data_IF_558974414773
#
_entry.id   IF_558974414773
#
_cell.length_a   1.000
_cell.length_b   1.000
_cell.length_c   1.000
_cell.angle_alpha   90.00
_cell.angle_beta   90.00
_cell.angle_gamma   90.00
#
_symmetry.space_group_name_H-M   'P 1'
#
loop_
_entity.id
_entity.type
_entity.pdbx_description
1 polymer ?
#
# COMPACT_ATOMS: atom_id res chain seq x y z
N UNK A 1 16.63 59.63 5.47
CA UNK A 1 15.73 59.86 4.12
C UNK A 1 15.22 58.37 3.65
N UNK A 2 14.39 58.00 3.88
CA UNK A 2 13.06 57.56 2.89
C UNK A 2 13.29 56.17 2.30
N UNK A 3 11.79 55.29 2.22
CA UNK A 3 10.69 55.35 2.94
C UNK A 3 10.42 54.15 3.20
N UNK A 4 9.91 53.53 3.90
CA UNK A 4 8.51 52.82 3.97
C UNK A 4 7.47 52.64 2.32
N UNK A 5 6.86 51.93 2.47
CA UNK A 5 5.50 51.60 1.60
C UNK A 5 4.60 50.02 1.84
N UNK A 6 3.94 50.74 3.03
CA UNK A 6 2.98 49.20 2.98
C UNK A 6 1.78 49.83 1.85
N UNK A 7 1.07 48.52 1.65
CA UNK A 7 0.23 48.63 1.26
C UNK A 7 -0.94 47.33 1.68
N UNK A 8 -2.20 48.12 1.73
CA UNK A 8 -3.39 47.75 2.29
C UNK A 8 -4.23 46.87 1.42
N UNK A 9 -5.01 46.45 2.34
CA UNK A 9 -6.38 45.73 1.42
C UNK A 9 -7.14 46.56 1.56
N UNK A 10 -8.29 46.37 0.41
CA UNK A 10 -10.09 45.88 0.79
C UNK A 10 -10.39 44.95 1.10
N UNK A 11 -11.51 45.27 1.93
CA UNK A 11 -12.84 44.32 2.41
C UNK A 11 -13.95 44.87 1.47
N UNK A 12 -14.70 43.83 0.59
CA UNK A 12 -16.15 43.73 0.31
C UNK A 12 -17.26 42.99 0.93
N UNK A 13 -17.57 43.89 1.93
CA UNK A 13 -18.84 43.18 3.17
C UNK A 13 -20.25 43.32 1.71
N UNK A 14 -20.97 41.95 1.52
CA UNK A 14 -22.02 42.17 0.67
C UNK A 14 -23.59 41.75 1.96
N UNK A 15 -23.88 42.21 2.60
CA UNK A 15 -25.12 42.30 3.23
C UNK A 15 -26.33 40.45 3.11
N UNK A 16 -26.53 40.49 3.88
CA UNK A 16 -27.73 39.49 4.56
C UNK A 16 -29.20 40.39 3.92
N UNK A 17 -30.45 39.54 3.23
CA UNK A 17 -31.53 40.39 3.55
C UNK A 17 -32.35 39.08 3.69
N UNK A 18 -33.44 39.57 4.05
CA UNK A 18 -34.33 39.00 5.05
C UNK A 18 -35.86 38.23 4.43
N UNK A 19 -36.60 37.79 5.22
CA UNK A 19 -37.87 37.54 4.90
C UNK A 19 -39.07 36.94 3.83
N UNK A 20 -39.74 35.66 3.98
CA UNK A 20 -40.81 35.37 4.19
C UNK A 20 -41.88 34.36 4.28
N UNK A 21 -42.19 34.34 5.75
CA UNK A 21 -43.26 33.21 5.76
C UNK A 21 -44.12 34.41 6.14
N UNK A 22 -45.89 34.40 6.45
CA UNK A 22 -46.46 32.90 5.83
C UNK A 22 -47.64 33.29 5.55
N UNK A 23 -48.53 32.05 5.27
CA UNK A 23 -50.11 32.08 5.47
C UNK A 23 -50.41 30.66 4.93
N UNK A 24 -51.61 30.61 5.66
CA UNK A 24 -52.51 29.30 5.83
C UNK A 24 -53.76 29.35 4.56
N UNK A 25 -54.23 28.51 4.21
CA UNK A 25 -55.39 28.37 3.81
C UNK A 25 -56.17 27.02 4.23
N UNK A 26 -57.11 26.18 5.24
CA UNK A 26 -57.92 25.68 5.23
C UNK A 26 -58.93 25.58 3.64
N UNK A 27 -59.49 24.34 3.78
CA UNK A 27 -60.23 23.12 4.61
C UNK A 27 -60.85 22.27 2.97
N UNK A 28 -61.00 20.88 3.60
CA UNK A 28 -62.15 20.31 2.85
C UNK A 28 -61.68 18.69 3.58
N UNK A 29 -62.34 18.05 4.33
CA UNK A 29 -62.28 16.57 4.54
C UNK A 29 -63.32 15.96 3.44
N UNK A 30 -62.79 14.63 3.29
CA UNK A 30 -63.67 13.51 2.54
C UNK A 30 -62.74 12.04 3.59
N UNK A 31 -64.41 11.20 3.76
CA UNK A 31 -63.91 10.64 4.67
C UNK A 31 -63.34 8.89 4.27
N UNK A 32 -62.87 8.01 5.16
CA UNK A 32 -63.00 6.52 5.45
C UNK A 32 -61.46 5.82 4.55
N UNK A 33 -60.51 5.36 5.44
CA UNK A 33 -60.09 3.76 5.05
C UNK A 33 -59.46 3.92 6.51
N UNK A 34 -59.13 2.97 6.85
CA UNK A 34 -59.30 2.53 8.17
C UNK A 34 -57.46 2.24 7.99
N UNK A 35 -56.44 3.14 9.08
CA UNK A 35 -55.25 3.24 9.01
C UNK A 35 -54.25 1.54 9.26
N UNK A 36 -53.92 0.80 8.62
CA UNK A 36 -53.14 -0.44 8.74
C UNK A 36 -52.40 0.25 9.87
N UNK A 37 -52.24 -0.55 10.87
CA UNK A 37 -51.01 -0.72 11.87
C UNK A 37 -49.77 -0.61 11.72
N UNK A 38 -48.66 0.11 11.70
CA UNK A 38 -47.20 0.13 11.14
C UNK A 38 -47.07 -1.94 11.41
N UNK A 39 -46.70 -2.64 10.54
CA UNK A 39 -45.79 -3.35 10.77
C UNK A 39 -44.55 -2.94 11.35
N UNK A 40 -44.13 -3.64 12.42
CA UNK A 40 -42.98 -3.85 13.12
C UNK A 40 -42.17 -3.86 11.66
N UNK A 41 -41.14 -2.73 10.96
CA UNK A 41 -40.37 -3.08 10.29
C UNK A 41 -39.55 -3.98 10.98
N UNK A 42 -39.40 -5.39 10.85
CA UNK A 42 -38.50 -6.17 11.07
C UNK A 42 -37.06 -5.41 10.28
N UNK A 43 -35.85 -5.08 10.71
CA UNK A 43 -34.88 -4.27 10.37
C UNK A 43 -34.54 -5.76 9.44
N UNK A 44 -33.66 -5.71 8.50
CA UNK A 44 -33.20 -7.25 8.12
C UNK A 44 -32.10 -7.44 9.01
N UNK A 45 -32.37 -8.27 9.53
CA UNK A 45 -31.44 -9.35 10.67
C UNK A 45 -29.96 -9.01 9.36
N UNK A 46 -29.32 -8.45 10.02
CA UNK A 46 -27.43 -8.67 9.19
C UNK A 46 -27.34 -9.95 9.42
N UNK A 47 -27.71 -11.30 8.46
CA UNK A 47 -27.65 -12.52 8.49
C UNK A 47 -25.99 -12.42 8.76
N UNK A 48 -25.69 -13.45 9.30
CA UNK A 48 -24.38 -14.04 9.26
C UNK A 48 -24.11 -14.55 8.04
N UNK A 49 -23.40 -14.07 7.01
CA UNK A 49 -22.92 -14.02 5.91
C UNK A 49 -21.93 -15.15 6.19
N UNK A 50 -21.65 -16.37 6.00
CA UNK A 50 -20.76 -17.05 6.31
C UNK A 50 -19.43 -16.54 5.58
N UNK A 51 -18.34 -16.81 5.98
CA UNK A 51 -16.94 -15.78 5.65
C UNK A 51 -16.46 -17.00 4.16
N UNK A 52 -16.38 -16.23 3.04
CA UNK A 52 -16.33 -16.92 1.57
C UNK A 52 -14.58 -17.44 2.15
N UNK A 53 -13.79 -17.60 3.11
CA UNK A 53 -12.48 -18.30 3.25
C UNK A 53 -12.63 -18.39 4.65
N UNK A 54 -12.49 -20.03 4.81
CA UNK A 54 -11.40 -19.97 6.22
C UNK A 54 -10.49 -20.05 6.72
N UNK A 55 -10.55 -19.75 7.86
CA UNK A 55 -8.86 -19.34 8.36
C UNK A 55 -7.77 -20.26 8.11
N UNK A 56 -7.88 -21.46 7.81
CA UNK A 56 -7.38 -22.54 6.78
C UNK A 56 -6.25 -21.89 5.25
N UNK A 57 -7.61 -21.68 4.88
CA UNK A 57 -7.70 -20.64 3.16
C UNK A 57 -7.22 -19.85 3.20
N UNK A 58 -7.07 -18.79 4.32
CA UNK A 58 -6.30 -17.38 4.01
C UNK A 58 -5.06 -17.95 4.94
N UNK A 59 -4.78 -18.90 5.27
CA UNK A 59 -3.19 -19.08 6.18
C UNK A 59 -2.68 -19.61 4.38
N UNK A 60 -3.43 -20.72 3.81
CA UNK A 60 -2.43 -20.94 2.28
C UNK A 60 -2.60 -19.88 2.00
N UNK A 61 -3.12 -18.85 1.50
CA UNK A 61 -2.76 -17.91 0.54
C UNK A 61 -2.21 -17.04 0.68
N UNK A 62 -1.64 -16.61 2.28
CA UNK A 62 -0.12 -16.15 2.61
C UNK A 62 0.70 -16.77 3.07
N UNK A 63 1.08 -18.14 3.26
CA UNK A 63 1.74 -18.73 2.59
C UNK A 63 2.51 -18.86 1.30
N UNK A 64 1.29 -18.88 0.32
CA UNK A 64 1.38 -18.96 -1.03
C UNK A 64 2.13 -17.40 -1.40
N UNK A 65 1.78 -16.26 -0.77
CA UNK A 65 2.06 -14.91 -1.32
C UNK A 65 3.70 -15.25 -0.52
N UNK A 66 3.70 -15.42 0.90
CA UNK A 66 5.64 -15.42 1.67
C UNK A 66 6.14 -16.11 0.86
N UNK A 67 5.78 -17.38 0.00
CA UNK A 67 6.63 -18.66 -0.77
C UNK A 67 6.89 -17.57 -2.06
N UNK A 68 6.43 -16.80 -3.04
CA UNK A 68 6.46 -16.24 -4.28
C UNK A 68 7.52 -15.58 -3.06
N UNK A 69 7.13 -14.31 -2.83
CA UNK A 69 8.20 -13.42 -1.87
C UNK A 69 9.40 -13.93 -1.39
N UNK A 70 9.43 -15.33 -1.27
CA UNK A 70 10.79 -15.39 -0.76
C UNK A 70 11.98 -16.08 -1.71
N UNK A 71 10.88 -16.49 -2.65
CA UNK A 71 11.76 -17.18 -4.15
C UNK A 71 11.94 -15.29 -5.06
N UNK A 72 11.13 -14.68 -4.90
CA UNK A 72 11.08 -13.70 -6.09
C UNK A 72 11.89 -12.33 -5.64
N UNK A 73 11.63 -12.17 -4.16
CA UNK A 73 12.48 -11.19 -3.01
C UNK A 73 12.97 -11.58 -2.46
N UNK A 74 13.11 -12.52 -1.74
CA UNK A 74 14.10 -12.62 -0.41
C UNK A 74 14.41 -13.91 -0.73
N UNK A 75 15.50 -14.12 -1.15
CA UNK A 75 16.13 -15.71 -1.74
C UNK A 75 16.64 -16.05 -0.22
N UNK A 76 16.53 -16.23 0.59
CA UNK A 76 17.34 -16.61 2.53
C UNK A 76 16.34 -16.27 3.08
N UNK A 77 14.66 -16.08 2.66
CA UNK A 77 13.75 -16.06 4.22
C UNK A 77 13.07 -17.62 4.52
N UNK A 78 13.02 -17.76 5.53
CA UNK A 78 12.92 -19.15 5.93
C UNK A 78 11.07 -19.13 6.06
N UNK A 79 10.46 -19.64 5.80
CA UNK A 79 8.42 -19.58 6.20
C UNK A 79 8.59 -20.59 7.08
N UNK A 80 8.36 -20.27 8.54
CA UNK A 80 7.77 -20.42 9.44
C UNK A 80 6.08 -20.92 9.49
N UNK A 81 5.81 -22.28 9.16
CA UNK A 81 4.17 -22.51 8.99
C UNK A 81 3.85 -22.98 10.66
N UNK A 82 2.53 -22.36 10.43
CA UNK A 82 1.57 -22.64 11.92
C UNK A 82 1.64 -24.50 12.15
N UNK A 83 2.02 -24.85 13.56
CA UNK A 83 0.97 -26.00 13.99
C UNK A 83 0.12 -25.84 13.29
N UNK A 84 -0.83 -27.25 13.75
CA UNK A 84 -1.99 -27.80 13.18
C UNK A 84 -3.19 -27.00 14.26
N UNK A 85 -2.64 -26.17 15.48
CA UNK A 85 -3.62 -25.46 16.13
C UNK A 85 -3.39 -24.44 16.08
N UNK A 86 -2.54 -24.00 15.26
CA UNK A 86 -1.54 -22.13 15.26
C UNK A 86 -0.82 -22.06 16.41
N UNK A 87 -0.08 -21.06 16.08
CA UNK A 87 0.77 -20.27 16.70
C UNK A 87 0.63 -20.10 18.47
N UNK A 88 0.91 -21.12 19.21
CA UNK A 88 0.40 -20.73 20.50
C UNK A 88 1.12 -19.47 21.33
N UNK A 89 2.10 -18.72 20.61
CA UNK A 89 2.88 -17.26 21.14
C UNK A 89 1.70 -16.26 21.08
N UNK A 90 0.81 -16.48 19.77
CA UNK A 90 -0.35 -15.67 19.61
C UNK A 90 -0.95 -15.73 20.52
N UNK A 91 -1.44 -15.13 21.63
CA UNK A 91 -2.55 -14.85 22.44
C UNK A 91 -3.30 -14.57 21.85
N UNK A 92 -5.09 -15.21 21.92
CA UNK A 92 -6.01 -14.18 21.80
C UNK A 92 -6.18 -12.65 22.00
N UNK A 93 -6.17 -11.62 21.10
CA UNK A 93 -6.63 -10.31 21.26
C UNK A 93 -8.16 -10.07 21.69
N UNK A 94 -8.45 -9.61 22.77
CA UNK A 94 -10.09 -9.66 23.05
C UNK A 94 -10.84 -8.58 22.26
N UNK A 95 -9.84 -7.62 21.74
CA UNK A 95 -10.56 -6.05 20.80
C UNK A 95 -10.63 -7.21 19.27
N UNK A 96 -10.19 -8.75 19.05
CA UNK A 96 -10.59 -9.14 17.78
C UNK A 96 -11.36 -10.25 17.69
N UNK A 97 -12.47 -10.63 16.81
CA UNK A 97 -13.46 -11.54 17.13
C UNK A 97 -12.34 -12.66 16.94
N UNK A 98 -13.28 -14.25 16.93
CA UNK A 98 -12.77 -15.37 17.17
C UNK A 98 -12.47 -15.88 15.89
N UNK A 99 -12.41 -15.10 14.63
CA UNK A 99 -12.32 -15.58 13.09
C UNK A 99 -11.05 -14.72 13.12
N UNK A 100 -10.89 -13.61 13.31
CA UNK A 100 -9.73 -12.88 12.90
C UNK A 100 -8.38 -13.44 13.95
N UNK A 101 -9.03 -13.83 15.05
CA UNK A 101 -8.00 -14.51 16.02
C UNK A 101 -7.30 -16.18 15.73
N UNK A 102 -8.17 -16.44 14.60
CA UNK A 102 -7.68 -17.57 14.77
C UNK A 102 -6.95 -17.66 12.60
N UNK A 103 -7.32 -16.66 11.99
CA UNK A 103 -6.55 -16.42 10.84
C UNK A 103 -5.28 -15.90 11.49
N UNK A 104 -5.24 -15.17 12.55
CA UNK A 104 -3.68 -14.20 12.75
C UNK A 104 -2.84 -15.81 13.35
N UNK A 105 -3.77 -16.48 13.86
CA UNK A 105 -2.33 -18.09 13.90
C UNK A 105 -2.42 -18.61 12.87
N UNK A 106 -2.39 -18.47 11.65
CA UNK A 106 -2.74 -19.52 11.04
C UNK A 106 -2.03 -18.62 9.64
N UNK A 107 -1.75 -17.67 9.76
CA UNK A 107 -0.98 -17.28 8.96
C UNK A 107 0.69 -17.53 8.78
N UNK A 108 1.04 -18.15 8.16
CA UNK A 108 3.15 -18.20 8.13
C UNK A 108 3.63 -17.02 8.40
N UNK A 109 4.89 -17.09 9.29
CA UNK A 109 5.63 -15.84 9.49
C UNK A 109 7.08 -16.07 8.66
N UNK A 110 7.30 -15.08 8.38
CA UNK A 110 8.61 -15.06 7.76
C UNK A 110 10.13 -14.73 8.26
N UNK A 111 11.14 -15.45 8.50
CA UNK A 111 11.83 -14.92 9.79
C UNK A 111 12.85 -14.73 7.86
N UNK A 112 13.96 -13.72 8.16
CA UNK A 112 15.18 -13.35 7.43
C UNK A 112 15.81 -13.22 8.08
N UNK A 113 17.43 -13.14 7.91
CA UNK A 113 18.63 -12.83 8.19
C UNK A 113 18.05 -10.85 8.31
N UNK A 114 18.29 -10.10 9.43
CA UNK A 114 18.24 -9.25 9.41
C UNK A 114 19.56 -8.09 8.85
N UNK A 115 20.79 -8.86 8.50
CA UNK A 115 22.01 -8.57 7.77
C UNK A 115 22.04 -8.10 5.93
N UNK A 116 20.22 -8.40 5.99
CA UNK A 116 19.74 -7.21 4.61
C UNK A 116 19.10 -6.31 4.81
N UNK A 117 19.39 -5.98 6.19
CA UNK A 117 18.09 -4.49 6.24
C UNK A 117 16.68 -4.53 6.31
N UNK A 118 15.79 -3.53 6.34
CA UNK A 118 14.35 -3.72 6.67
C UNK A 118 13.89 -4.04 5.44
N UNK A 119 13.36 -5.28 5.17
CA UNK A 119 12.20 -6.12 3.82
C UNK A 119 11.36 -5.73 3.73
N UNK A 120 10.91 -4.74 2.66
CA UNK A 120 9.18 -3.82 2.46
C UNK A 120 8.52 -4.75 1.09
N UNK A 121 7.55 -5.72 1.55
CA UNK A 121 6.57 -6.94 1.36
C UNK A 121 6.07 -5.89 -0.17
N UNK A 122 5.65 -4.65 0.04
CA UNK A 122 4.88 -4.12 -0.76
C UNK A 122 5.17 -2.63 -0.04
N UNK A 123 5.14 -1.51 -1.04
CA UNK A 123 5.88 -0.41 -0.72
C UNK A 123 6.04 -0.01 0.18
N UNK A 124 6.93 0.03 1.04
CA UNK A 124 8.02 0.19 2.14
C UNK A 124 6.97 -0.25 3.77
N UNK A 125 6.74 -1.50 2.77
CA UNK A 125 5.72 -2.02 4.44
C UNK A 125 6.27 -3.43 4.63
N UNK A 126 6.62 -3.66 5.70
CA UNK A 126 7.18 -4.59 6.44
C UNK A 126 5.83 -5.73 6.58
N UNK A 127 5.70 -7.01 6.79
CA UNK A 127 4.70 -8.18 6.91
C UNK A 127 4.84 -7.68 8.72
N UNK A 128 4.02 -7.15 8.98
CA UNK A 128 3.44 -6.75 10.39
C UNK A 128 2.12 -7.18 10.39
N UNK A 129 2.23 -8.49 11.02
CA UNK A 129 0.60 -8.89 11.93
C UNK A 129 0.35 -8.69 13.08
N UNK A 130 -0.52 -7.62 13.15
CA UNK A 130 -0.16 -6.95 14.95
C UNK A 130 -1.00 -7.74 15.51
N UNK A 131 -0.19 -8.40 17.20
CA UNK A 131 -0.97 -8.77 18.21
C UNK A 131 -1.49 -8.91 19.33
N UNK A 132 -1.32 -6.98 19.02
CA UNK A 132 -0.88 -6.51 20.62
C UNK A 132 -1.09 -4.73 20.63
N UNK A 133 -1.43 -4.12 20.13
CA UNK A 133 -1.55 -2.49 19.88
C UNK A 133 -2.52 -1.84 20.02
N UNK A 134 -3.15 -1.29 21.43
CA UNK A 134 -4.17 -0.25 21.71
C UNK A 134 -4.44 0.82 20.31
N UNK A 135 -3.22 1.33 20.28
CA UNK A 135 -3.47 2.75 19.47
C UNK A 135 -3.28 2.08 17.56
N UNK A 136 -2.62 1.02 17.50
CA UNK A 136 -3.39 0.79 15.97
C UNK A 136 -4.65 0.26 15.79
N UNK A 137 -5.16 -0.16 16.99
CA UNK A 137 -6.51 -0.77 16.95
C UNK A 137 -7.76 0.62 16.99
N UNK A 138 -7.01 2.28 17.29
CA UNK A 138 -7.50 3.28 17.16
C UNK A 138 -7.59 3.72 15.87
N UNK A 139 -6.59 3.37 15.20
CA UNK A 139 -5.93 3.86 13.45
C UNK A 139 -7.05 3.15 12.66
N UNK A 140 -6.74 1.62 12.87
CA UNK A 140 -7.88 0.83 12.33
C UNK A 140 -9.08 0.96 12.51
N UNK A 141 -9.51 1.29 13.58
CA UNK A 141 -11.14 1.66 14.16
C UNK A 141 -11.98 2.95 12.91
N UNK A 142 -10.25 3.72 12.70
CA UNK A 142 -11.38 5.15 11.84
C UNK A 142 -11.23 4.08 10.24
N UNK A 143 -10.14 3.65 9.98
CA UNK A 143 -9.98 2.85 8.42
C UNK A 143 -11.13 1.77 8.68
N UNK A 144 -11.59 1.46 8.90
CA UNK A 144 -12.57 0.03 9.03
C UNK A 144 -14.48 0.73 9.10
N UNK A 145 -14.49 1.30 9.98
CA UNK A 145 -15.92 1.59 10.30
C UNK A 145 -16.15 2.45 9.34
N UNK A 146 -15.41 3.30 8.42
CA UNK A 146 -15.64 4.23 7.57
C UNK A 146 -16.29 3.09 6.11
N UNK A 147 -15.73 1.98 6.15
CA UNK A 147 -16.30 1.06 5.40
C UNK A 147 -17.06 -0.01 5.48
N UNK A 148 -18.00 0.14 6.47
CA UNK A 148 -18.93 -0.41 7.37
C UNK A 148 -18.42 -1.50 7.96
N UNK A 149 -17.37 -1.78 8.01
CA UNK A 149 -16.79 -3.64 8.34
C UNK A 149 -16.79 -3.49 10.05
N UNK A 150 -16.67 -4.68 10.54
CA UNK A 150 -16.86 -4.83 12.00
C UNK A 150 -14.94 -4.80 11.95
N UNK A 151 -14.38 -4.02 12.97
CA UNK A 151 -13.26 -3.85 13.56
C UNK A 151 -12.62 -4.51 14.23
N UNK A 152 -13.35 -6.19 14.45
CA UNK A 152 -13.12 -6.88 15.32
C UNK A 152 -12.59 -7.89 14.61
N UNK A 153 -13.09 -8.57 13.08
CA UNK A 153 -12.86 -8.45 12.20
C UNK A 153 -11.67 -8.44 11.37
N UNK A 154 -11.19 -7.02 11.16
CA UNK A 154 -9.88 -6.58 10.76
C UNK A 154 -8.30 -6.66 11.26
N UNK A 155 -7.31 -6.56 10.62
CA UNK A 155 -5.74 -6.63 11.28
C UNK A 155 -5.04 -6.22 10.25
N UNK A 156 -4.10 -5.21 10.66
CA UNK A 156 -3.09 -5.04 9.95
C UNK A 156 -1.87 -6.27 9.41
N UNK A 157 -1.87 -6.37 8.10
CA UNK A 157 -0.98 -7.51 7.60
C UNK A 157 0.40 -6.98 7.73
N UNK A 158 0.51 -5.38 7.15
CA UNK A 158 1.39 -5.09 6.87
C UNK A 158 1.52 -3.52 7.09
N UNK A 159 2.44 -2.70 7.47
CA UNK A 159 2.69 -0.98 7.98
C UNK A 159 3.54 -0.99 6.96
N UNK A 160 4.00 0.11 6.58
CA UNK A 160 4.87 1.00 6.33
C UNK A 160 4.74 2.27 6.31
N UNK A 161 5.71 3.24 6.78
CA UNK A 161 6.13 4.45 7.25
C UNK A 161 7.35 5.34 6.62
N UNK A 162 7.09 6.41 5.90
CA UNK A 162 8.27 7.09 5.68
C UNK A 162 7.88 8.56 5.77
N UNK A 163 9.01 9.15 5.28
CA UNK A 163 8.86 10.51 5.60
C UNK A 163 7.47 11.59 5.19
N UNK A 164 7.09 10.87 3.99
CA UNK A 164 5.95 11.20 3.05
C UNK A 164 4.49 10.67 3.41
N UNK A 165 4.81 9.66 3.96
CA UNK A 165 2.94 9.23 4.60
C UNK A 165 3.39 7.90 4.95
N UNK A 166 2.27 7.43 5.35
CA UNK A 166 2.03 5.54 5.62
C UNK A 166 1.45 4.97 4.99
N UNK A 167 1.73 3.55 4.77
CA UNK A 167 1.14 2.80 4.27
C UNK A 167 0.72 1.70 4.73
N UNK A 168 -1.14 0.83 5.02
CA UNK A 168 -1.25 -0.12 5.39
C UNK A 168 -1.84 -1.04 4.81
N UNK A 169 -1.61 -2.42 4.71
CA UNK A 169 -2.33 -3.40 4.20
C UNK A 169 -2.93 -4.25 5.24
N UNK A 170 -4.70 -4.02 5.06
CA UNK A 170 -5.58 -4.80 6.11
C UNK A 170 -6.41 -5.56 5.83
N UNK A 171 -6.56 -6.18 6.49
CA UNK A 171 -7.29 -7.71 6.18
C UNK A 171 -8.41 -8.04 6.55
N UNK A 172 -9.60 -8.15 6.40
CA UNK A 172 -11.03 -8.07 6.68
C UNK A 172 -11.41 -9.66 6.65
N UNK A 173 -11.05 -9.78 7.75
CA UNK A 173 -11.43 -11.96 7.87
C UNK A 173 -12.83 -12.03 7.57
N UNK A 174 -13.69 -12.10 8.21
CA UNK A 174 -14.77 -12.11 7.50
C UNK A 174 -15.52 -11.82 6.37
N UNK A 175 -14.98 -10.79 5.45
CA UNK A 175 -15.54 -10.78 4.00
C UNK A 175 -14.09 -11.47 3.03
N UNK A 176 -13.28 -11.80 3.69
CA UNK A 176 -12.10 -11.99 3.12
C UNK A 176 -11.47 -11.28 1.75
N UNK A 177 -11.82 -9.83 2.53
CA UNK A 177 -10.91 -8.62 1.09
C UNK A 177 -9.77 -8.25 1.81
N UNK A 178 -9.01 -7.69 1.04
CA UNK A 178 -8.05 -6.34 1.82
C UNK A 178 -8.48 -5.16 1.16
N UNK A 179 -7.97 -4.32 2.00
CA UNK A 179 -8.19 -2.85 2.29
C UNK A 179 -6.55 -2.34 2.11
N UNK A 180 -6.18 -1.64 0.80
CA UNK A 180 -4.54 -0.60 0.38
C UNK A 180 -4.84 0.70 1.36
N UNK A 181 -4.62 1.06 2.26
CA UNK A 181 -4.54 2.31 2.34
C UNK A 181 -3.49 3.01 2.60
N UNK A 182 -3.35 4.34 2.07
CA UNK A 182 -1.93 5.49 1.73
C UNK A 182 -2.50 6.89 1.94
N UNK A 183 -1.44 7.11 2.64
CA UNK A 183 -1.68 8.55 3.41
C UNK A 183 -1.63 9.57 2.03
N UNK A 184 -2.60 10.14 2.26
CA UNK A 184 -2.61 11.62 1.08
C UNK A 184 -2.84 10.87 -0.38
N UNK A 185 -3.00 9.59 -0.55
CA UNK A 185 -3.11 8.89 -1.57
C UNK A 185 -5.01 8.50 -2.26
N UNK A 186 -5.16 9.06 -0.54
CA UNK A 186 -6.99 7.84 -0.68
C UNK A 186 -6.80 6.34 -0.71
N UNK A 187 -7.95 5.81 -0.06
CA UNK A 187 -8.16 4.46 -0.25
C UNK A 187 -8.71 4.29 -1.15
N UNK A 188 -7.60 2.65 -1.53
CA UNK A 188 -8.21 1.89 -2.46
C UNK A 188 -9.28 1.26 -2.23
N UNK A 189 -9.97 0.58 -3.18
CA UNK A 189 -11.47 -0.36 -3.08
C UNK A 189 -10.90 -1.49 -2.85
N UNK A 190 -12.12 -1.56 -1.82
CA UNK A 190 -11.91 -3.47 -1.58
C UNK A 190 -11.78 -4.44 -2.39
N UNK A 191 -10.48 -5.43 -2.56
CA UNK A 191 -10.37 -6.39 -3.09
C UNK A 191 -10.50 -7.69 -2.28
N UNK A 192 -11.13 -8.66 -3.57
CA UNK A 192 -11.43 -10.05 -2.69
C UNK A 192 -9.30 -10.52 -2.65
N UNK A 193 -9.12 -11.14 -1.43
CA UNK A 193 -7.95 -11.63 -0.72
C UNK A 193 -7.22 -12.37 -2.02
N UNK A 194 -7.99 -13.25 -2.47
CA UNK A 194 -6.62 -14.04 -3.72
C UNK A 194 -6.72 -13.14 -5.30
N UNK A 195 -7.63 -12.30 -5.44
CA UNK A 195 -6.98 -11.54 -6.53
C UNK A 195 -6.26 -10.41 -6.31
N UNK A 196 -5.91 -10.12 -5.46
CA UNK A 196 -5.08 -8.70 -4.55
C UNK A 196 -4.03 -9.39 -4.78
N UNK A 197 -3.98 -10.72 -4.16
CA UNK A 197 -2.41 -11.39 -4.19
C UNK A 197 -2.01 -11.78 -5.55
N UNK A 198 -3.04 -12.28 -6.46
CA UNK A 198 -2.32 -12.76 -7.19
C UNK A 198 -1.93 -11.02 -8.53
N UNK A 199 -2.82 -10.49 -7.93
CA UNK A 199 -2.24 -8.89 -8.25
C UNK A 199 -1.29 -8.49 -8.15
N UNK A 200 -0.71 -8.69 -7.26
CA UNK A 200 0.92 -8.50 -6.33
C UNK A 200 1.67 -8.77 -7.25
N UNK A 201 1.42 -10.19 -7.08
CA UNK A 201 2.47 -11.22 -7.81
C UNK A 201 2.85 -11.02 -9.19
N UNK A 202 1.57 -10.98 -9.94
CA UNK A 202 1.59 -10.39 -11.35
C UNK A 202 1.85 -9.04 -11.68
N UNK A 203 2.03 -8.00 -10.74
CA UNK A 203 2.46 -6.78 -10.74
C UNK A 203 4.44 -6.65 -10.50
N UNK A 204 5.14 -7.77 -9.50
CA UNK A 204 6.33 -8.29 -9.46
C UNK A 204 6.85 -8.68 -10.61
N UNK A 205 6.00 -10.19 -11.50
CA UNK A 205 6.54 -11.16 -12.35
C UNK A 205 6.38 -9.93 -13.73
N UNK A 206 5.41 -8.56 -14.12
CA UNK A 206 5.76 -8.13 -14.81
C UNK A 206 6.68 -6.41 -14.73
N UNK A 207 7.66 -6.46 -13.32
CA UNK A 207 7.67 -5.50 -13.13
C UNK A 207 7.69 -4.27 -13.18
N UNK A 208 6.11 -4.32 -12.71
CA UNK A 208 5.70 -2.46 -12.42
C UNK A 208 6.33 -2.73 -10.87
N UNK A 209 6.06 -3.11 -10.08
CA UNK A 209 6.64 -3.06 -8.61
C UNK A 209 8.21 -4.39 -8.77
N UNK A 210 9.09 -3.38 -8.57
CA UNK A 210 10.66 -3.59 -9.00
C UNK A 210 11.37 -3.97 -7.56
N UNK A 211 11.93 -5.01 -7.11
CA UNK A 211 12.60 -5.51 -5.84
C UNK A 211 14.05 -4.89 -6.13
N UNK A 212 14.45 -4.17 -5.25
CA UNK A 212 15.80 -3.84 -5.65
C UNK A 212 16.44 -3.75 -3.75
N UNK A 213 17.54 -4.13 -3.79
CA UNK A 213 18.71 -4.37 -2.80
C UNK A 213 19.07 -3.30 -1.92
N UNK A 214 18.29 -2.82 -0.80
CA UNK A 214 18.91 -1.95 0.14
C UNK A 214 18.05 -0.59 -0.19
N UNK A 215 17.20 -0.86 -1.35
CA UNK A 215 16.56 -0.02 -1.73
C UNK A 215 14.99 -0.28 -0.90
N UNK A 216 14.03 0.95 -1.38
CA UNK A 216 12.50 0.75 -1.45
C UNK A 216 11.87 -0.06 -2.81
N UNK A 217 10.86 -0.46 -2.94
CA UNK A 217 10.50 -1.12 -4.21
C UNK A 217 10.11 -0.14 -4.93
N UNK A 218 10.17 -0.48 -6.08
CA UNK A 218 10.09 0.76 -6.97
C UNK A 218 8.75 0.87 -7.78
N UNK A 219 7.98 1.33 -7.51
CA UNK A 219 6.69 1.77 -8.22
C UNK A 219 6.97 2.26 -9.71
N UNK A 220 6.59 1.27 -10.91
CA UNK A 220 6.34 2.60 -12.20
C UNK A 220 5.40 1.45 -12.68
N UNK A 221 4.27 1.40 -11.88
CA UNK A 221 3.29 0.54 -12.73
C UNK A 221 2.15 1.61 -13.97
N UNK A 222 2.68 2.94 -13.72
CA UNK A 222 2.33 3.82 -15.01
C UNK A 222 3.25 4.17 -16.17
N UNK A 223 4.64 3.68 -15.55
CA UNK A 223 5.51 3.16 -16.86
C UNK A 223 5.61 2.52 -17.79
N UNK A 224 4.89 2.40 -18.81
CA UNK A 224 4.43 1.72 -20.46
C UNK A 224 5.79 1.03 -20.58
N UNK A 225 6.25 -0.30 -20.88
CA UNK A 225 7.32 -0.98 -21.29
C UNK A 225 8.44 -0.44 -22.32
N UNK A 226 9.70 -0.33 -22.61
CA UNK A 226 10.06 0.03 -23.72
C UNK A 226 10.26 -0.80 -24.86
N UNK A 227 10.16 0.42 -25.80
CA UNK A 227 9.84 0.03 -26.94
C UNK A 227 11.16 0.03 -27.96
N UNK A 228 11.87 0.99 -27.62
CA UNK A 228 13.36 1.68 -28.06
C UNK A 228 14.47 0.82 -28.46
N UNK A 229 14.29 -0.15 -28.34
CA UNK A 229 15.27 -0.92 -28.20
C UNK A 229 16.15 -1.21 -26.96
N UNK A 230 17.42 -2.15 -26.98
CA UNK A 230 18.44 -1.76 -25.52
C UNK A 230 18.72 -0.60 -25.18
N UNK A 231 18.51 -0.63 -24.18
CA UNK A 231 19.08 0.81 -23.25
C UNK A 231 20.53 0.49 -22.39
N UNK A 232 21.59 1.80 -22.56
CA UNK A 232 22.83 1.36 -22.46
C UNK A 232 22.96 2.02 -21.16
N UNK A 233 23.82 1.79 -20.30
CA UNK A 233 24.38 1.97 -18.84
C UNK A 233 24.97 3.94 -19.53
N UNK A 234 25.70 3.77 -20.23
CA UNK A 234 25.58 5.17 -21.12
C UNK A 234 24.67 6.16 -21.40
N UNK A 235 23.56 5.75 -21.89
CA UNK A 235 22.30 6.51 -22.18
C UNK A 235 21.73 6.98 -20.19
N UNK A 236 21.54 6.42 -19.40
CA UNK A 236 21.12 6.56 -18.85
C UNK A 236 21.75 7.82 -18.15
N UNK A 237 23.32 7.21 -17.97
CA UNK A 237 24.17 8.27 -17.43
C UNK A 237 23.79 9.71 -17.77
N UNK A 238 23.86 9.77 -19.27
CA UNK A 238 23.88 11.18 -20.04
C UNK A 238 22.73 12.04 -20.20
N UNK A 239 21.54 11.20 -19.73
CA UNK A 239 19.91 11.49 -19.69
C UNK A 239 20.29 12.47 -18.36
N UNK A 240 20.87 11.61 -17.02
CA UNK A 240 20.79 12.24 -16.03
C UNK A 240 21.84 13.51 -15.46
N UNK A 241 22.68 13.29 -16.26
CA UNK A 241 23.87 14.53 -16.55
C UNK A 241 22.83 15.64 -17.04
N UNK A 242 22.59 15.95 -18.27
CA UNK A 242 21.49 16.86 -18.97
C UNK A 242 20.42 16.94 -17.31
N UNK A 243 19.66 16.46 -17.43
CA UNK A 243 18.79 16.65 -16.05
C UNK A 243 19.86 17.32 -14.97
N UNK A 244 20.09 16.81 -14.33
CA UNK A 244 21.16 17.92 -13.25
C UNK A 244 21.85 19.36 -13.59
N UNK A 245 22.16 19.41 -14.61
CA UNK A 245 22.39 20.40 -15.80
C UNK A 245 20.94 21.59 -15.91
N UNK A 246 20.21 20.86 -15.99
CA UNK A 246 18.75 22.27 -16.36
C UNK A 246 18.20 22.43 -14.76
N UNK A 247 18.49 22.03 -14.02
CA UNK A 247 17.91 22.50 -12.40
C UNK A 247 19.21 22.78 -11.46
N UNK A 248 19.36 23.94 -11.71
CA UNK A 248 20.67 24.30 -10.72
C UNK A 248 20.80 24.59 -9.19
N UNK A 249 20.53 23.91 -8.67
CA UNK A 249 20.02 24.53 -7.15
C UNK A 249 20.17 22.70 -6.49
N UNK A 250 21.09 21.80 -6.96
CA UNK A 250 21.60 21.05 -6.24
C UNK A 250 21.14 20.21 -5.02
N UNK A 251 19.72 19.70 -4.90
CA UNK A 251 19.39 19.32 -3.94
C UNK A 251 17.81 18.94 -3.94
N UNK A 252 17.26 18.82 -5.95
CA UNK A 252 16.06 18.45 -6.39
C UNK A 252 16.57 17.04 -6.24
N UNK A 253 15.49 16.35 -5.98
CA UNK A 253 14.91 15.13 -6.28
C UNK A 253 14.73 14.92 -7.70
N UNK A 254 15.62 14.34 -8.48
CA UNK A 254 15.04 13.98 -9.72
C UNK A 254 14.11 12.57 -9.81
N UNK A 255 13.10 13.13 -10.43
CA UNK A 255 12.00 11.72 -10.24
C UNK A 255 13.17 10.84 -11.30
N UNK A 256 12.60 9.53 -11.29
CA UNK A 256 12.96 8.18 -11.82
C UNK A 256 12.15 8.29 -13.62
N UNK A 257 13.02 8.50 -14.27
CA UNK A 257 12.26 8.68 -15.72
C UNK A 257 12.25 7.35 -16.59
N UNK A 258 11.35 7.21 -17.75
CA UNK A 258 11.17 6.38 -18.23
C UNK A 258 12.33 5.10 -19.18
N UNK A 259 13.31 6.00 -18.86
CA UNK A 259 14.55 5.51 -19.69
C UNK A 259 15.28 4.63 -18.42
N UNK A 260 15.40 5.09 -17.21
CA UNK A 260 15.52 4.58 -15.38
C UNK A 260 14.92 3.26 -15.52
N UNK A 261 13.54 3.55 -15.56
CA UNK A 261 12.96 1.67 -15.39
C UNK A 261 13.25 1.34 -16.79
N UNK A 262 13.36 1.49 -17.88
CA UNK A 262 13.51 0.17 -19.04
C UNK A 262 14.50 -0.13 -18.82
N UNK A 263 16.23 0.69 -17.96
CA UNK A 263 16.85 0.14 -18.16
C UNK A 263 17.45 -1.06 -16.85
N UNK A 264 16.34 -0.81 -15.94
CA UNK A 264 16.37 -1.90 -14.97
C UNK A 264 15.61 -2.99 -15.48
N UNK A 265 14.54 -3.01 -15.73
CA UNK A 265 13.64 -4.26 -16.56
C UNK A 265 14.24 -4.97 -17.49
N UNK A 266 14.97 -3.87 -18.30
CA UNK A 266 15.57 -4.87 -19.39
C UNK A 266 16.73 -5.53 -18.45
N UNK A 267 17.61 -4.94 -17.55
CA UNK A 267 18.64 -6.02 -16.84
C UNK A 267 17.50 -7.19 -16.08
N UNK A 268 16.83 -6.41 -15.40
CA UNK A 268 15.97 -7.96 -14.90
C UNK A 268 15.97 -9.09 -15.38
N UNK A 269 15.31 -8.73 -16.69
CA UNK A 269 15.10 -9.81 -17.64
C UNK A 269 16.34 -10.35 -18.51
N UNK A 270 17.42 -9.59 -18.57
CA UNK A 270 18.67 -9.80 -18.98
C UNK A 270 19.12 -11.03 -17.79
N UNK A 271 19.01 -11.07 -16.94
CA UNK A 271 19.21 -11.86 -15.69
C UNK A 271 17.93 -13.31 -15.76
N UNK A 272 17.29 -13.12 -16.12
CA UNK A 272 16.51 -14.21 -16.42
C UNK A 272 15.14 -13.76 -16.01
N UNK A 273 14.80 -12.95 -15.02
CA UNK A 273 13.30 -12.73 -14.36
C UNK A 273 12.00 -12.95 -15.14
N UNK A 274 11.06 -13.21 -14.74
CA UNK A 274 11.33 -13.61 -13.19
C UNK A 274 11.59 -14.99 -12.69
N UNK A 275 11.48 -16.25 -13.60
CA UNK A 275 11.72 -17.61 -13.69
C UNK A 275 12.98 -18.05 -13.42
N UNK A 276 14.48 -17.60 -13.95
CA UNK A 276 15.04 -18.31 -14.14
C UNK A 276 16.10 -17.24 -13.29
N UNK A 277 15.91 -16.44 -12.62
CA UNK A 277 16.48 -15.18 -12.21
C UNK A 277 18.10 -15.65 -11.30
N UNK A 278 19.03 -15.17 -12.06
CA UNK A 278 20.41 -15.27 -11.39
C UNK A 278 20.54 -13.90 -10.58
N UNK A 279 19.77 -13.54 -9.53
CA UNK A 279 19.82 -12.96 -8.51
C UNK A 279 20.80 -12.30 -8.33
N UNK A 280 22.23 -13.06 -7.56
CA UNK A 280 23.68 -12.54 -7.31
C UNK A 280 24.35 -11.99 -8.33
N UNK A 281 24.19 -12.51 -9.63
CA UNK A 281 24.92 -11.95 -10.59
C UNK A 281 24.09 -10.04 -11.25
N UNK A 282 22.78 -11.01 -11.28
CA UNK A 282 21.97 -9.28 -11.08
C UNK A 282 22.30 -8.49 -10.23
N UNK A 283 22.77 -8.52 -9.01
CA UNK A 283 23.15 -7.60 -7.91
C UNK A 283 24.59 -7.55 -7.96
N UNK A 284 25.39 -8.47 -8.21
CA UNK A 284 26.79 -7.59 -8.74
C UNK A 284 27.01 -7.12 -10.05
N UNK A 285 25.76 -6.67 -11.11
CA UNK A 285 26.05 -6.17 -11.88
C UNK A 285 25.29 -4.79 -11.54
N UNK A 286 24.27 -4.64 -10.80
CA UNK A 286 24.37 -3.75 -10.01
C UNK A 286 25.15 -2.67 -9.35
N UNK A 287 26.05 -3.53 -8.21
CA UNK A 287 26.62 -3.12 -7.44
C UNK A 287 28.04 -2.42 -8.37
N UNK A 288 28.86 -3.37 -9.68
CA UNK A 288 29.42 -2.71 -10.11
C UNK A 288 29.15 -1.27 -10.96
N UNK A 289 27.93 -1.51 -11.24
CA UNK A 289 27.09 -0.42 -11.78
C UNK A 289 27.08 0.95 -11.25
N UNK A 290 26.76 0.85 -10.11
CA UNK A 290 26.31 1.45 -9.19
C UNK A 290 27.31 2.32 -8.11
N UNK A 291 27.91 3.91 -8.42
CA UNK A 291 28.95 4.38 -7.93
C UNK A 291 28.37 5.10 -6.65
N UNK A 292 29.20 5.09 -5.56
CA UNK A 292 28.56 5.87 -4.03
C UNK A 292 29.30 6.67 -4.16
N UNK A 293 30.38 7.39 -5.34
CA UNK A 293 30.54 8.86 -4.62
C UNK A 293 30.34 9.93 -5.59
N UNK A 294 29.56 10.15 -6.31
CA UNK A 294 28.67 11.33 -7.12
C UNK A 294 29.62 11.45 -8.50
N UNK A 295 31.09 10.65 -8.08
CA UNK A 295 31.75 11.22 -9.52
C UNK A 295 31.14 11.56 -11.39
N UNK A 296 29.63 10.59 -11.29
CA UNK A 296 28.93 11.00 -12.64
C UNK A 296 29.70 9.80 -13.09
N UNK A 297 30.19 8.86 -12.92
CA UNK A 297 30.54 7.46 -13.69
C UNK A 297 29.49 6.81 -12.94
N UNK A 298 28.86 6.10 -13.65
CA UNK A 298 27.58 4.91 -13.37
C UNK A 298 26.45 5.24 -12.28
N UNK A 299 25.90 4.54 -11.99
CA UNK A 299 24.38 4.68 -10.98
C UNK A 299 24.37 5.37 -10.04
N UNK A 300 24.01 6.32 -9.50
CA UNK A 300 24.07 7.13 -8.34
C UNK A 300 23.28 5.92 -7.13
N UNK A 301 23.46 5.67 -6.25
CA UNK A 301 23.33 4.77 -5.25
C UNK A 301 21.98 5.21 -4.17
N UNK A 302 22.29 7.24 -3.66
CA UNK A 302 21.63 7.81 -2.89
C UNK A 302 19.96 8.13 -4.02
N UNK A 303 20.33 8.47 -5.15
CA UNK A 303 19.01 8.35 -6.37
C UNK A 303 18.33 7.22 -6.24
N UNK A 304 18.58 6.08 -6.16
CA UNK A 304 18.18 4.91 -6.04
C UNK A 304 17.45 4.04 -4.97
N UNK A 305 18.36 4.74 -4.08
CA UNK A 305 17.47 3.97 -2.89
C UNK A 305 16.92 5.27 -2.07
N UNK A 306 16.44 6.42 -2.71
CA UNK A 306 15.18 7.02 -2.10
C UNK A 306 16.00 7.88 -0.68
N UNK A 307 16.59 8.09 -0.42
CA UNK A 307 17.15 8.66 0.52
C UNK A 307 16.87 8.23 1.89
N UNK A 308 18.13 6.88 2.32
CA UNK A 308 18.68 6.52 3.51
C UNK A 308 19.09 7.72 4.09
N UNK A 309 18.48 9.29 4.50
CA UNK A 309 19.11 9.20 5.93
C UNK A 309 18.83 8.77 7.20
#
# INVERSE_FOLDING_TARGET
>A
MTSEQQLTRPHQDMETQDRNEPSSTSTTASAGAPIPTPAESQAPSISEHQPPYTPQQIGHMFRDLHEFLSKTLYFEATILDPPQGGFTFVQPNPAKSDLANEVIRRIPRMQYDKSYGTIHSHYKSNIYIDPKGNEFNKLLRGMVEDVGMDVRDAFFFSTGHDGHGSRWIIVHARHGVIQEEAEGRGREALCDMREWIEDLKGKYRSLKLIPFPGCETLECEDVPEWEGGEITLEEVCSQREAERWREGDGYTLVEKTAVDYGFIRQTFRRFGWPDAFEQVKCWEFFRETMVGDGSGEGLDYKYWSGSML
#
